data_IF_482961991399
#
_entry.id   IF_482961991399
#
_cell.length_a   1.000
_cell.length_b   1.000
_cell.length_c   1.000
_cell.angle_alpha   90.00
_cell.angle_beta   90.00
_cell.angle_gamma   90.00
#
_symmetry.space_group_name_H-M   'P 1'
#
loop_
_entity.id
_entity.type
_entity.pdbx_description
1 polymer ?
#
# COMPACT_ATOMS: atom_id res chain seq x y z
N UNK A 1 -12.97 -35.94 -4.27
CA UNK A 1 -14.00 -35.09 -4.44
C UNK A 1 -13.52 -34.22 -3.83
N UNK A 2 -13.81 -32.76 -4.51
CA UNK A 2 -13.66 -31.44 -4.12
C UNK A 2 -15.03 -30.96 -2.99
N UNK A 3 -14.49 -30.58 -1.70
CA UNK A 3 -15.51 -30.25 -0.90
C UNK A 3 -15.98 -29.01 -0.91
N UNK A 4 -17.31 -28.67 -1.17
CA UNK A 4 -17.46 -27.17 -1.29
C UNK A 4 -18.27 -26.36 -0.30
N UNK A 5 -17.48 -25.70 0.17
CA UNK A 5 -17.85 -24.95 1.23
C UNK A 5 -19.42 -24.36 1.45
N UNK A 6 -20.14 -24.42 2.67
CA UNK A 6 -20.92 -24.08 2.83
C UNK A 6 -21.29 -22.64 3.13
N UNK A 7 -22.04 -21.79 2.95
CA UNK A 7 -21.93 -20.09 3.18
C UNK A 7 -21.81 -20.30 4.48
N UNK A 8 -22.18 -21.06 5.80
CA UNK A 8 -21.12 -20.51 6.89
C UNK A 8 -20.21 -20.53 7.26
N UNK A 9 -19.59 -21.46 6.80
CA UNK A 9 -18.01 -21.98 6.49
C UNK A 9 -17.40 -21.05 5.79
N UNK A 10 -18.01 -20.28 4.69
CA UNK A 10 -17.37 -19.80 3.74
C UNK A 10 -17.17 -18.12 4.44
N UNK A 11 -18.32 -17.94 5.48
CA UNK A 11 -17.99 -16.31 6.08
C UNK A 11 -17.28 -16.44 7.57
N UNK A 12 -17.23 -18.37 8.22
CA UNK A 12 -15.93 -18.25 8.93
C UNK A 12 -14.47 -18.16 8.92
N UNK A 13 -14.52 -18.64 7.34
CA UNK A 13 -13.03 -17.94 6.67
C UNK A 13 -12.64 -17.03 6.82
N UNK A 14 -13.68 -15.79 6.22
CA UNK A 14 -13.11 -14.15 6.24
C UNK A 14 -13.16 -13.93 7.72
N UNK A 15 -14.10 -14.47 9.02
CA UNK A 15 -14.07 -14.40 10.22
C UNK A 15 -12.87 -14.06 10.92
N UNK A 16 -12.29 -15.32 10.98
CA UNK A 16 -11.35 -16.09 11.24
C UNK A 16 -9.95 -14.96 10.84
N UNK A 17 -10.01 -14.82 9.59
CA UNK A 17 -8.66 -14.59 8.63
C UNK A 17 -8.54 -12.87 8.84
N UNK A 18 -9.93 -12.24 9.11
CA UNK A 18 -10.01 -10.98 9.04
C UNK A 18 -9.06 -10.51 11.47
N UNK A 19 -9.72 -11.58 11.78
CA UNK A 19 -9.32 -11.47 12.98
C UNK A 19 -7.66 -12.05 13.40
N UNK A 20 -6.78 -12.06 12.48
CA UNK A 20 -5.26 -12.24 12.14
C UNK A 20 -5.21 -13.72 11.96
N UNK A 21 -6.36 -14.91 12.32
CA UNK A 21 -5.63 -16.18 11.78
C UNK A 21 -5.16 -16.40 11.00
N UNK A 22 -3.97 -17.71 10.86
CA UNK A 22 -3.87 -18.01 9.45
C UNK A 22 -4.16 -18.98 8.65
N UNK A 23 -4.51 -18.93 7.15
CA UNK A 23 -5.19 -19.85 6.31
C UNK A 23 -4.64 -21.41 6.85
N UNK A 24 -3.75 -21.66 6.97
CA UNK A 24 -3.11 -22.99 7.78
C UNK A 24 -4.39 -23.11 8.58
N UNK A 25 -4.29 -22.59 9.57
CA UNK A 25 -4.90 -22.71 10.87
C UNK A 25 -6.20 -22.55 11.17
N UNK A 26 -7.24 -21.93 10.11
CA UNK A 26 -8.21 -21.71 9.78
C UNK A 26 -8.73 -23.16 8.89
N UNK A 27 -7.55 -23.56 7.80
CA UNK A 27 -8.04 -24.71 7.55
C UNK A 27 -8.43 -25.80 8.41
N UNK A 28 -7.34 -26.35 8.83
CA UNK A 28 -7.28 -27.59 10.30
C UNK A 28 -8.81 -26.70 11.06
N UNK A 29 -9.23 -25.80 11.52
CA UNK A 29 -10.16 -25.69 12.06
C UNK A 29 -12.15 -26.25 11.19
N UNK A 30 -11.72 -25.52 10.16
CA UNK A 30 -12.84 -26.26 9.59
C UNK A 30 -12.70 -27.35 8.93
N UNK A 31 -11.75 -28.07 9.06
CA UNK A 31 -10.93 -29.72 8.15
C UNK A 31 -10.92 -29.79 6.70
N UNK A 32 -10.24 -28.65 6.60
CA UNK A 32 -9.74 -28.66 5.18
C UNK A 32 -8.88 -28.49 4.44
N UNK A 33 -8.68 -28.50 3.43
CA UNK A 33 -6.90 -28.11 2.90
C UNK A 33 -6.56 -26.88 3.01
N UNK A 34 -5.36 -26.53 3.46
CA UNK A 34 -4.89 -24.58 3.33
C UNK A 34 -5.04 -24.52 1.93
N UNK A 35 -5.01 -25.05 0.77
CA UNK A 35 -4.61 -23.87 -0.55
C UNK A 35 -6.01 -24.01 -0.68
N UNK A 36 -7.43 -24.46 -0.07
CA UNK A 36 -8.81 -24.26 -0.56
C UNK A 36 -9.15 -23.23 0.45
N UNK A 37 -8.24 -22.81 1.28
CA UNK A 37 -8.63 -21.79 2.05
C UNK A 37 -7.93 -20.56 1.45
N UNK A 38 -6.50 -20.55 1.01
CA UNK A 38 -5.52 -19.87 0.32
C UNK A 38 -5.94 -19.56 -0.87
N UNK A 39 -7.03 -20.54 -1.65
CA UNK A 39 -7.33 -20.18 -3.23
C UNK A 39 -8.97 -19.20 -2.73
N UNK A 40 -9.96 -19.03 -1.89
CA UNK A 40 -10.67 -18.70 -1.85
C UNK A 40 -10.26 -17.23 -1.27
N UNK A 41 -9.19 -16.79 -0.11
CA UNK A 41 -9.31 -15.47 0.07
C UNK A 41 -8.59 -15.04 -0.87
N UNK A 42 -7.42 -15.68 -1.82
CA UNK A 42 -6.91 -15.13 -2.99
C UNK A 42 -7.68 -14.51 -3.91
N UNK A 43 -8.74 -14.88 -4.04
CA UNK A 43 -10.08 -14.55 -5.27
C UNK A 43 -10.55 -13.64 -4.83
N UNK A 44 -10.56 -13.46 -3.56
CA UNK A 44 -10.86 -11.95 -3.30
C UNK A 44 -10.34 -10.82 -2.31
N UNK A 45 -8.74 -10.99 -2.40
CA UNK A 45 -7.52 -10.12 -1.78
C UNK A 45 -7.73 -10.41 -0.62
N UNK A 46 -8.55 -11.07 0.00
CA UNK A 46 -8.40 -11.32 1.75
C UNK A 46 -9.90 -10.93 2.38
N UNK A 47 -10.61 -10.21 1.27
CA UNK A 47 -11.89 -9.07 1.97
C UNK A 47 -13.30 -10.25 1.97
N UNK A 48 -13.81 -9.97 2.66
CA UNK A 48 -15.41 -10.87 2.63
C UNK A 48 -16.15 -9.88 1.88
N UNK A 49 -17.04 -10.53 0.67
CA UNK A 49 -17.72 -9.96 -0.67
C UNK A 49 -18.70 -9.56 0.62
N UNK A 50 -19.21 -8.61 0.24
CA UNK A 50 -20.58 -8.20 0.45
C UNK A 50 -21.78 -9.07 0.34
N UNK A 51 -22.67 -9.30 1.31
CA UNK A 51 -23.42 -10.18 1.46
C UNK A 51 -24.81 -9.35 -0.05
N UNK A 52 -25.31 -9.99 -0.68
CA UNK A 52 -26.53 -8.83 -1.86
C UNK A 52 -27.44 -9.36 -1.47
N UNK A 53 -28.55 -8.39 -1.23
CA UNK A 53 -29.88 -7.90 -0.65
C UNK A 53 -29.84 -7.26 -1.85
N UNK A 54 -31.22 -8.17 -2.09
CA UNK A 54 -32.32 -7.26 -2.75
C UNK A 54 -33.03 -6.10 -2.26
N UNK A 55 -33.51 -4.96 -2.88
CA UNK A 55 -33.95 -4.22 -2.37
C UNK A 55 -35.62 -4.62 -2.41
N UNK A 56 -36.43 -4.38 -1.66
CA UNK A 56 -38.04 -4.68 -1.06
C UNK A 56 -38.93 -4.91 -2.53
N UNK A 57 -38.45 -3.82 -3.07
CA UNK A 57 -38.87 -3.86 -4.58
C UNK A 57 -39.13 -4.49 -5.73
N UNK A 58 -38.11 -5.36 -5.38
CA UNK A 58 -37.97 -6.22 -6.15
C UNK A 58 -38.32 -7.96 -6.07
N UNK A 59 -39.13 -8.03 -7.17
CA UNK A 59 -39.45 -9.39 -7.47
C UNK A 59 -38.16 -10.89 -6.65
N UNK A 60 -38.83 -11.37 -5.77
CA UNK A 60 -38.32 -12.80 -5.28
C UNK A 60 -38.22 -13.59 -6.44
N UNK A 61 -37.42 -15.36 -5.96
CA UNK A 61 -37.53 -16.34 -6.44
C UNK A 61 -38.93 -16.70 -6.23
N UNK A 62 -39.62 -16.72 -5.30
CA UNK A 62 -41.29 -17.52 -4.98
C UNK A 62 -41.89 -16.45 -5.63
N UNK A 63 -42.05 -15.26 -5.33
CA UNK A 63 -43.29 -14.37 -6.37
C UNK A 63 -42.72 -14.23 -8.01
N UNK A 64 -41.86 -15.35 -7.96
CA UNK A 64 -41.86 -15.16 -10.03
C UNK A 64 -42.43 -16.54 -9.77
N UNK A 65 -42.30 -17.24 -9.11
CA UNK A 65 -42.67 -18.69 -8.52
C UNK A 65 -44.25 -18.85 -9.30
N UNK A 66 -45.10 -17.95 -8.40
CA UNK A 66 -46.29 -17.36 -8.03
C UNK A 66 -46.87 -16.42 -9.44
N UNK A 67 -45.94 -15.74 -10.18
CA UNK A 67 -46.19 -15.06 -11.77
C UNK A 67 -46.27 -16.37 -12.33
N UNK A 68 -45.13 -17.81 -12.77
CA UNK A 68 -45.44 -18.63 -13.53
C UNK A 68 -46.57 -19.30 -13.24
N UNK A 69 -46.97 -19.98 -12.00
CA UNK A 69 -48.12 -20.79 -11.51
C UNK A 69 -49.23 -20.22 -12.07
N UNK A 70 -49.62 -18.72 -11.78
CA UNK A 70 -50.80 -17.74 -12.31
C UNK A 70 -50.78 -17.80 -13.54
N UNK A 71 -49.57 -17.33 -14.59
CA UNK A 71 -49.57 -17.46 -15.43
C UNK A 71 -50.19 -18.76 -16.18
N UNK A 72 -50.03 -19.82 -16.20
CA UNK A 72 -50.04 -21.14 -15.94
C UNK A 72 -51.56 -21.49 -16.17
N UNK A 73 -52.14 -20.96 -14.89
CA UNK A 73 -53.60 -20.89 -14.61
C UNK A 73 -54.33 -19.75 -15.16
N UNK A 74 -53.60 -19.25 -16.62
CA UNK A 74 -54.62 -18.51 -17.13
C UNK A 74 -55.06 -16.95 -16.74
N UNK A 75 -55.01 -16.86 -15.54
CA UNK A 75 -55.10 -15.43 -14.41
C UNK A 75 -54.52 -14.31 -15.41
N UNK A 76 -55.35 -13.60 -15.14
CA UNK A 76 -54.73 -11.69 -15.61
C UNK A 76 -53.55 -11.41 -14.85
N UNK A 77 -53.02 -10.45 -15.58
CA UNK A 77 -51.76 -9.88 -15.16
C UNK A 77 -52.18 -9.22 -13.72
N UNK A 78 -53.59 -8.72 -13.36
CA UNK A 78 -54.13 -7.56 -12.44
C UNK A 78 -54.40 -8.56 -11.39
N UNK A 79 -54.66 -9.67 -11.74
CA UNK A 79 -55.63 -10.85 -10.73
C UNK A 79 -53.76 -11.07 -10.22
N UNK A 80 -52.77 -11.65 -10.72
CA UNK A 80 -52.10 -12.01 -10.21
C UNK A 80 -50.90 -10.63 -9.41
N UNK A 81 -50.98 -9.57 -10.15
CA UNK A 81 -50.30 -9.05 -9.41
C UNK A 81 -51.61 -8.00 -7.91
N UNK A 82 -52.83 -8.23 -7.68
CA UNK A 82 -53.46 -8.28 -6.78
C UNK A 82 -53.14 -9.42 -5.57
N UNK A 83 -52.74 -10.77 -5.87
CA UNK A 83 -52.25 -11.25 -5.01
C UNK A 83 -51.14 -11.56 -4.35
N UNK A 84 -50.22 -11.02 -5.22
CA UNK A 84 -48.53 -10.67 -4.76
C UNK A 84 -48.54 -9.13 -3.97
N UNK A 85 -49.54 -8.37 -3.81
CA UNK A 85 -49.54 -7.28 -3.29
C UNK A 85 -48.54 -6.43 -4.44
N UNK A 86 -48.54 -6.21 -5.55
CA UNK A 86 -47.53 -5.44 -6.21
C UNK A 86 -48.61 -4.79 -7.32
N UNK A 87 -47.48 -3.85 -8.26
CA UNK A 87 -48.12 -3.13 -9.08
C UNK A 87 -48.20 -4.09 -10.46
N UNK A 88 -49.43 -3.97 -11.03
CA UNK A 88 -49.84 -4.78 -12.64
C UNK A 88 -48.72 -4.14 -13.79
N UNK A 89 -48.39 -3.49 -13.63
CA UNK A 89 -46.99 -2.64 -14.04
C UNK A 89 -45.42 -3.50 -13.86
N UNK A 90 -45.43 -3.97 -12.85
CA UNK A 90 -43.88 -4.59 -12.25
C UNK A 90 -44.28 -5.93 -12.97
N UNK A 91 -45.63 -6.82 -12.99
CA UNK A 91 -45.96 -7.87 -13.04
C UNK A 91 -45.81 -7.98 -14.67
N UNK A 92 -46.42 -7.31 -15.37
CA UNK A 92 -46.37 -6.79 -17.09
C UNK A 92 -45.44 -6.48 -17.14
N UNK A 93 -44.27 -5.92 -16.84
CA UNK A 93 -43.07 -5.83 -17.35
C UNK A 93 -42.10 -6.82 -16.92
N UNK A 94 -42.07 -7.36 -15.76
CA UNK A 94 -40.91 -8.79 -15.92
C UNK A 94 -41.63 -9.74 -16.91
N UNK A 95 -43.02 -10.02 -17.29
CA UNK A 95 -43.23 -11.69 -17.96
C UNK A 95 -43.26 -10.79 -19.42
N UNK A 96 -42.63 -9.32 -20.07
CA UNK A 96 -42.88 -9.32 -21.34
C UNK A 96 -41.13 -9.08 -21.37
N UNK A 97 -40.02 -8.92 -20.01
CA UNK A 97 -38.75 -8.58 -20.34
C UNK A 97 -38.73 -10.46 -20.33
N UNK A 98 -39.07 -11.61 -20.17
CA UNK A 98 -38.80 -12.72 -19.55
C UNK A 98 -39.44 -13.80 -20.70
N UNK A 99 -39.30 -13.33 -21.80
CA UNK A 99 -40.09 -14.14 -22.89
C UNK A 99 -41.45 -13.95 -23.65
N UNK A 100 -42.79 -13.05 -22.67
CA UNK A 100 -43.68 -13.63 -22.48
C UNK A 100 -44.31 -14.52 -21.61
N UNK A 101 -45.77 -13.98 -21.79
CA UNK A 101 -46.89 -15.26 -20.93
C UNK A 101 -46.91 -16.66 -21.53
N UNK A 102 -46.44 -17.59 -22.35
CA UNK A 102 -46.36 -18.48 -22.78
C UNK A 102 -45.39 -19.33 -22.24
N UNK A 103 -43.88 -18.37 -22.15
CA UNK A 103 -42.40 -18.85 -21.74
C UNK A 103 -41.44 -18.63 -21.04
N UNK A 104 -42.75 -17.76 -19.93
CA UNK A 104 -42.04 -17.36 -18.78
C UNK A 104 -41.73 -18.47 -18.10
N UNK A 105 -40.37 -18.10 -17.55
CA UNK A 105 -39.82 -19.48 -16.50
C UNK A 105 -39.01 -18.64 -15.38
N UNK A 106 -39.62 -19.11 -14.06
CA UNK A 106 -39.18 -18.41 -13.04
C UNK A 106 -37.44 -18.15 -12.51
N UNK A 107 -37.05 -19.56 -12.62
CA UNK A 107 -35.67 -19.87 -12.21
C UNK A 107 -35.02 -18.84 -13.62
N UNK A 108 -35.65 -18.95 -14.65
CA UNK A 108 -34.57 -18.31 -16.08
C UNK A 108 -34.38 -16.48 -15.54
N UNK A 109 -35.63 -16.33 -15.50
CA UNK A 109 -36.27 -14.74 -14.69
C UNK A 109 -35.20 -14.61 -13.66
N UNK A 110 -34.96 -15.05 -12.88
CA UNK A 110 -34.59 -14.99 -11.41
C UNK A 110 -32.86 -14.94 -11.82
N UNK A 111 -32.68 -15.68 -12.45
CA UNK A 111 -30.76 -15.70 -12.89
C UNK A 111 -30.33 -14.77 -13.37
N UNK A 112 -31.40 -14.36 -14.54
CA UNK A 112 -31.07 -13.29 -15.25
C UNK A 112 -31.48 -11.98 -14.54
N UNK A 113 -32.37 -11.63 -13.77
CA UNK A 113 -32.21 -10.44 -12.73
C UNK A 113 -31.20 -10.61 -11.93
N UNK A 114 -30.60 -11.76 -11.27
CA UNK A 114 -29.28 -11.87 -10.40
C UNK A 114 -27.82 -11.64 -11.44
N UNK A 115 -27.57 -11.90 -12.58
CA UNK A 115 -26.34 -11.66 -13.24
C UNK A 115 -26.92 -9.96 -13.78
N UNK A 116 -28.10 -9.60 -14.15
CA UNK A 116 -27.92 -8.03 -14.29
C UNK A 116 -27.71 -6.82 -12.87
N UNK A 117 -28.37 -7.65 -11.67
CA UNK A 117 -28.00 -6.48 -10.77
C UNK A 117 -26.34 -7.02 -10.21
N UNK A 118 -25.41 -7.56 -11.00
CA UNK A 118 -24.33 -7.19 -11.10
C UNK A 118 -23.49 -5.91 -11.46
N UNK A 119 -24.38 -5.78 -12.43
CA UNK A 119 -23.86 -4.22 -13.11
C UNK A 119 -22.57 -3.81 -13.19
N UNK A 120 -21.86 -5.02 -14.05
CA UNK A 120 -20.43 -4.87 -14.16
C UNK A 120 -19.92 -3.35 -15.16
N UNK A 121 -19.19 -2.28 -14.00
CA UNK A 121 -18.50 -1.25 -14.74
C UNK A 121 -17.46 -1.66 -15.36
N UNK A 122 -17.26 -1.28 -16.72
CA UNK A 122 -15.97 -1.61 -17.02
C UNK A 122 -14.64 -1.05 -16.56
N UNK A 123 -13.86 -1.81 -16.07
CA UNK A 123 -12.85 -1.46 -15.21
C UNK A 123 -11.92 0.51 -16.43
N UNK A 124 -11.96 1.20 -15.78
CA UNK A 124 -11.20 2.78 -16.47
C UNK A 124 -9.85 2.29 -17.33
N UNK A 125 -9.01 1.17 -16.81
CA UNK A 125 -8.18 1.11 -17.48
C UNK A 125 -7.70 0.23 -18.40
N UNK A 126 -8.88 -0.34 -18.52
CA UNK A 126 -9.17 -0.89 -20.17
C UNK A 126 -9.71 -0.52 -21.26
N UNK A 127 -10.29 0.34 -20.70
CA UNK A 127 -10.62 1.45 -21.34
C UNK A 127 -9.94 2.92 -21.78
N UNK A 128 -8.57 3.39 -20.67
CA UNK A 128 -8.17 4.28 -21.25
C UNK A 128 -6.54 3.97 -21.08
N UNK A 129 -6.03 3.09 -22.65
CA UNK A 129 -4.50 2.77 -22.87
C UNK A 129 -3.42 3.69 -22.28
N UNK A 130 -3.35 5.09 -22.32
CA UNK A 130 -2.79 6.09 -22.02
C UNK A 130 -2.47 6.12 -20.63
N UNK A 131 -3.45 5.94 -20.07
CA UNK A 131 -3.50 6.42 -18.58
C UNK A 131 -2.97 4.67 -17.85
N UNK A 132 -3.17 3.61 -18.47
CA UNK A 132 -2.79 2.73 -18.08
C UNK A 132 -1.40 2.29 -18.52
N UNK A 133 -0.69 2.91 -19.58
CA UNK A 133 0.85 2.91 -19.41
C UNK A 133 1.69 3.14 -18.47
N UNK A 134 0.86 5.06 -18.46
CA UNK A 134 1.10 5.69 -16.74
C UNK A 134 1.33 5.03 -15.84
N UNK A 135 0.64 4.07 -15.36
CA UNK A 135 0.34 3.55 -13.91
C UNK A 135 1.33 2.80 -13.94
N UNK A 136 1.06 1.50 -15.48
CA UNK A 136 2.47 0.44 -15.46
C UNK A 136 3.53 0.84 -15.43
N UNK A 137 4.20 1.99 -15.93
CA UNK A 137 5.25 2.75 -16.01
C UNK A 137 5.96 3.08 -14.64
N UNK A 138 5.08 3.96 -13.85
CA UNK A 138 5.14 4.26 -12.63
C UNK A 138 4.97 2.86 -11.26
N UNK A 139 4.20 2.09 -11.63
CA UNK A 139 4.29 0.81 -10.75
C UNK A 139 5.64 0.65 -10.97
N UNK A 140 6.20 -0.03 -12.21
CA UNK A 140 7.80 -0.61 -12.11
C UNK A 140 8.63 0.28 -11.69
N UNK A 141 8.93 1.67 -11.42
CA UNK A 141 9.33 2.86 -10.65
C UNK A 141 8.80 2.46 -9.20
N UNK A 142 8.43 1.49 -9.14
CA UNK A 142 8.08 1.12 -7.49
C UNK A 142 7.16 2.07 -6.59
N UNK A 143 6.34 2.89 -7.79
CA UNK A 143 5.44 3.61 -7.01
C UNK A 143 4.41 3.58 -6.43
N UNK A 144 3.92 3.72 -5.17
CA UNK A 144 2.35 3.24 -4.89
C UNK A 144 1.23 3.87 -5.77
N UNK A 145 0.34 3.13 -5.39
CA UNK A 145 -0.81 3.56 -6.00
C UNK A 145 -1.37 4.96 -5.63
N UNK A 146 -1.57 5.46 -4.21
CA UNK A 146 -1.55 6.73 -3.50
C UNK A 146 -0.80 7.61 -3.76
N UNK A 147 0.61 7.24 -4.39
CA UNK A 147 1.67 8.18 -5.23
C UNK A 147 1.23 8.73 -6.42
N UNK A 148 0.98 7.44 -7.65
CA UNK A 148 0.53 7.86 -8.88
C UNK A 148 -0.45 8.94 -9.25
N UNK A 149 -1.64 8.46 -8.11
CA UNK A 149 -2.94 8.85 -8.18
C UNK A 149 -2.83 10.53 -7.60
N UNK A 150 -1.87 10.62 -6.61
CA UNK A 150 -1.93 12.44 -6.08
C UNK A 150 -0.88 12.87 -6.55
N UNK A 151 0.42 12.46 -7.49
CA UNK A 151 1.03 12.97 -8.68
C UNK A 151 0.36 13.34 -10.09
N UNK A 152 -0.61 12.25 -11.09
CA UNK A 152 -1.48 12.73 -11.44
C UNK A 152 -2.21 13.81 -11.54
N UNK A 153 -2.68 13.71 -10.12
CA UNK A 153 -3.28 14.90 -9.62
C UNK A 153 -2.63 16.41 -9.72
N UNK A 154 -1.58 16.58 -9.53
CA UNK A 154 -0.78 17.72 -9.13
C UNK A 154 -0.09 18.16 -11.00
N UNK A 155 0.71 16.92 -11.31
CA UNK A 155 1.19 17.33 -12.56
C UNK A 155 0.43 17.36 -14.06
N UNK A 156 -1.46 16.82 -14.09
CA UNK A 156 -2.06 16.81 -14.93
C UNK A 156 -3.20 17.45 -14.40
N UNK A 157 -3.15 18.68 -13.81
CA UNK A 157 -4.68 19.34 -13.01
C UNK A 157 -5.76 19.53 -14.27
N UNK A 158 -5.28 19.70 -15.43
CA UNK A 158 -6.64 19.81 -16.68
C UNK A 158 -6.72 18.87 -17.33
N UNK A 159 -6.20 17.99 -17.38
CA UNK A 159 -6.90 16.43 -18.17
C UNK A 159 -7.38 15.17 -17.07
N UNK A 160 -8.25 15.71 -16.93
CA UNK A 160 -9.54 14.75 -15.95
C UNK A 160 -9.51 12.84 -16.69
N UNK A 161 -9.31 12.93 -17.82
CA UNK A 161 -9.37 11.91 -18.22
C UNK A 161 -8.02 10.67 -17.37
N UNK A 162 -6.91 11.47 -17.28
CA UNK A 162 -6.12 10.90 -16.40
C UNK A 162 -6.05 11.03 -14.91
N UNK A 163 -7.58 11.05 -14.82
CA UNK A 163 -8.23 11.30 -12.90
C UNK A 163 -8.31 9.19 -12.84
N UNK A 164 -7.49 9.04 -11.55
CA UNK A 164 -7.66 7.76 -11.21
C UNK A 164 -7.45 7.86 -9.29
N UNK A 165 -8.49 7.13 -8.92
CA UNK A 165 -8.02 6.76 -7.45
C UNK A 165 -7.21 5.54 -7.07
N UNK A 166 -6.67 6.05 -5.90
CA UNK A 166 -5.12 4.75 -5.83
C UNK A 166 -6.35 3.95 -5.77
N UNK A 167 -7.67 3.43 -5.21
CA UNK A 167 -8.26 1.94 -4.88
C UNK A 167 -8.90 1.24 -6.28
N UNK A 168 -8.83 2.29 -7.38
CA UNK A 168 -9.12 1.78 -9.10
C UNK A 168 -7.84 0.88 -9.64
N UNK A 169 -6.62 1.89 -9.01
CA UNK A 169 -5.16 0.69 -9.44
C UNK A 169 -5.30 -0.52 -8.64
N UNK A 170 -5.33 -0.70 -7.03
CA UNK A 170 -5.51 -1.84 -6.68
C UNK A 170 -6.14 -2.67 -6.81
N UNK A 171 -7.46 -2.59 -6.54
CA UNK A 171 -8.79 -2.95 -7.43
C UNK A 171 -8.35 -3.73 -8.52
N UNK A 172 -7.50 -3.10 -9.67
CA UNK A 172 -6.80 -3.74 -10.73
C UNK A 172 -6.23 -4.86 -10.57
N UNK A 173 -5.30 -4.38 -9.45
CA UNK A 173 -3.96 -5.34 -9.54
C UNK A 173 -4.45 -6.35 -8.49
N UNK A 174 -5.57 -6.74 -8.13
CA UNK A 174 -5.92 -7.52 -6.76
C UNK A 174 -7.05 -8.54 -7.01
N UNK A 175 -8.08 -8.12 -7.85
CA UNK A 175 -9.01 -8.65 -8.96
C UNK A 175 -8.69 -9.28 -9.79
N UNK A 176 -8.41 -10.91 -10.03
CA UNK A 176 -7.81 -10.86 -11.34
C UNK A 176 -8.43 -10.90 -12.69
N UNK A 177 -10.22 -11.11 -12.03
CA UNK A 177 -10.80 -10.45 -13.05
C UNK A 177 -11.21 -9.34 -13.72
N UNK A 178 -10.37 -8.39 -13.63
CA UNK A 178 -9.75 -7.07 -14.33
C UNK A 178 -8.08 -7.37 -15.12
N UNK A 179 -8.38 -7.83 -16.45
CA UNK A 179 -6.83 -8.23 -17.02
C UNK A 179 -6.14 -7.20 -17.51
N UNK A 180 -6.79 -5.39 -17.32
CA UNK A 180 -5.97 -4.37 -17.19
C UNK A 180 -4.34 -4.15 -16.79
N UNK A 181 -4.26 -4.73 -15.52
CA UNK A 181 -2.63 -4.56 -15.11
C UNK A 181 -2.60 -6.11 -14.74
N UNK A 182 -1.26 -6.85 -15.50
CA UNK A 182 -1.10 -8.14 -15.46
C UNK A 182 -0.74 -8.17 -13.31
N UNK A 183 -1.36 -9.40 -12.69
CA UNK A 183 -1.28 -9.54 -11.70
C UNK A 183 0.15 -9.74 -11.18
N UNK A 184 1.43 -9.98 -11.52
CA UNK A 184 2.72 -9.68 -11.67
C UNK A 184 3.03 -8.18 -10.88
N UNK A 185 2.27 -7.62 -11.21
CA UNK A 185 2.64 -6.06 -11.10
C UNK A 185 2.88 -5.45 -9.51
N UNK A 186 2.26 -6.53 -8.77
CA UNK A 186 2.02 -6.81 -7.02
C UNK A 186 3.43 -6.32 -6.54
N UNK A 187 4.52 -7.57 -7.70
CA UNK A 187 5.92 -7.10 -7.34
C UNK A 187 6.35 -5.63 -6.70
N UNK A 188 5.93 -4.82 -7.47
CA UNK A 188 6.41 -3.43 -7.64
C UNK A 188 5.59 -2.69 -6.51
N UNK A 189 4.44 -3.61 -5.81
CA UNK A 189 4.38 -2.70 -4.16
C UNK A 189 5.30 -2.98 -3.01
N UNK A 190 5.38 -1.99 -2.12
CA UNK A 190 6.00 -1.95 -0.84
C UNK A 190 5.87 -2.73 -0.43
N UNK A 191 4.46 -3.09 0.04
CA UNK A 191 4.06 -4.96 0.55
C UNK A 191 3.33 -5.32 -0.34
N UNK A 192 4.26 -6.33 -1.06
CA UNK A 192 3.70 -7.81 -2.12
C UNK A 192 2.69 -8.85 -1.41
N UNK A 193 2.30 -8.09 -0.41
CA UNK A 193 1.06 -8.79 0.14
C UNK A 193 -0.13 -9.35 -0.79
N UNK A 194 -0.21 -10.27 -1.42
CA UNK A 194 -1.41 -10.74 -2.56
C UNK A 194 -2.72 -11.11 -1.31
N UNK A 195 -2.94 -11.05 -0.34
CA UNK A 195 -3.62 -11.05 0.89
C UNK A 195 -3.66 -10.14 1.56
N UNK A 196 -5.16 -9.01 1.95
CA UNK A 196 -5.20 -8.15 3.29
C UNK A 196 -5.20 -9.03 4.10
N UNK A 197 -4.57 -8.34 5.20
CA UNK A 197 -4.51 -9.17 6.59
C UNK A 197 -5.53 -7.64 7.70
N UNK A 198 -6.00 -8.24 8.15
CA UNK A 198 -6.82 -7.34 9.66
C UNK A 198 -5.39 -6.82 10.55
N UNK A 199 -5.66 -5.51 11.17
CA UNK A 199 -5.30 -4.51 11.68
C UNK A 199 -4.06 -5.10 13.13
N UNK A 200 -5.13 -6.38 13.42
CA UNK A 200 -4.47 -6.76 14.57
C UNK A 200 -3.35 -8.23 14.47
N UNK A 201 -2.46 -7.78 13.51
CA UNK A 201 -1.68 -8.89 13.11
C UNK A 201 0.14 -8.47 13.36
N UNK A 202 -0.15 -8.60 14.84
CA UNK A 202 1.29 -8.04 15.28
C UNK A 202 2.43 -8.88 15.53
N UNK A 203 3.67 -8.79 14.85
CA UNK A 203 4.98 -9.49 15.61
C UNK A 203 5.84 -8.74 16.86
N UNK A 204 5.72 -8.76 17.35
CA UNK A 204 6.57 -8.37 18.86
C UNK A 204 7.99 -9.07 18.62
N UNK A 205 8.46 -8.13 19.12
CA UNK A 205 10.14 -8.50 19.33
C UNK A 205 11.01 -7.28 20.04
N UNK A 206 11.64 -8.19 21.27
CA UNK A 206 11.97 -6.78 22.10
C UNK A 206 13.85 -6.99 21.63
N UNK A 207 14.12 -5.86 21.83
CA UNK A 207 15.90 -5.68 21.45
C UNK A 207 16.02 -4.98 23.18
N UNK A 208 17.37 -5.22 23.74
CA UNK A 208 17.78 -4.77 24.80
C UNK A 208 18.57 -3.40 24.06
N UNK A 209 18.75 -2.35 25.27
CA UNK A 209 19.52 -1.23 25.43
C UNK A 209 21.20 -1.21 25.33
N UNK A 210 21.78 -0.57 24.80
CA UNK A 210 23.32 0.42 24.99
C UNK A 210 23.60 1.51 24.83
N UNK A 211 24.35 2.52 26.02
CA UNK A 211 24.65 3.68 26.36
C UNK A 211 25.46 3.67 25.07
N UNK A 212 25.51 5.39 24.46
CA UNK A 212 26.88 6.25 23.83
C UNK A 212 27.39 7.00 25.55
N UNK A 213 28.83 6.90 25.10
CA UNK A 213 29.59 8.16 26.01
C UNK A 213 29.66 8.85 25.87
N UNK A 214 29.28 10.16 26.23
CA UNK A 214 29.55 11.59 25.83
C UNK A 214 28.51 12.23 24.44
N UNK A 215 27.35 11.99 24.55
CA UNK A 215 26.12 12.03 23.26
C UNK A 215 25.57 13.16 23.79
N UNK A 216 25.30 14.12 22.52
CA UNK A 216 24.17 15.14 23.41
C UNK A 216 22.82 14.23 23.01
N UNK A 217 21.96 14.50 24.18
CA UNK A 217 20.67 13.97 23.94
C UNK A 217 20.06 15.20 22.94
N UNK A 218 19.00 14.10 22.68
CA UNK A 218 17.85 15.18 21.55
C UNK A 218 17.17 16.38 22.17
N UNK A 219 17.05 16.17 23.96
CA UNK A 219 16.00 17.01 24.06
C UNK A 219 16.80 18.71 24.03
N UNK A 220 18.35 18.49 24.00
CA UNK A 220 18.80 19.50 23.64
C UNK A 220 19.07 20.61 22.40
N UNK A 221 18.28 19.71 21.64
CA UNK A 221 17.94 20.44 19.86
C UNK A 221 16.59 21.11 20.58
N UNK A 222 17.47 22.30 19.73
CA UNK A 222 16.48 23.42 19.14
C UNK A 222 14.92 23.00 18.92
N UNK A 223 13.65 23.60 19.27
CA UNK A 223 12.41 23.62 18.91
C UNK A 223 11.83 24.05 17.51
N UNK A 224 12.81 24.56 17.09
CA UNK A 224 13.08 25.06 15.29
C UNK A 224 13.40 23.61 14.30
N UNK A 225 14.45 22.99 15.17
CA UNK A 225 14.29 21.88 14.17
C UNK A 225 13.39 21.06 14.12
N UNK A 226 12.43 20.48 15.08
CA UNK A 226 11.63 19.78 15.27
C UNK A 226 10.24 20.40 14.11
N UNK A 227 10.19 21.48 14.21
CA UNK A 227 9.01 22.02 12.98
C UNK A 227 9.20 22.09 11.48
N UNK A 228 10.57 21.03 11.07
CA UNK A 228 11.34 20.78 10.12
C UNK A 228 10.58 21.66 9.04
N UNK A 229 10.96 23.04 8.97
CA UNK A 229 10.99 23.86 8.47
C UNK A 229 11.98 24.60 7.89
N UNK A 230 13.28 24.09 7.85
CA UNK A 230 14.40 24.25 7.17
C UNK A 230 14.83 23.12 6.88
N UNK A 231 15.91 23.00 6.08
CA UNK A 231 16.85 22.28 4.97
C UNK A 231 17.98 21.95 5.70
N UNK A 232 18.91 20.93 5.69
CA UNK A 232 20.15 20.51 6.31
C UNK A 232 19.88 19.94 8.05
N UNK A 233 18.92 19.87 7.96
CA UNK A 233 18.33 18.80 9.32
C UNK A 233 18.68 17.16 9.52
N UNK A 234 19.79 16.54 9.26
CA UNK A 234 19.24 15.12 8.56
C UNK A 234 19.10 13.85 9.99
N UNK A 235 18.52 13.38 9.55
CA UNK A 235 17.98 11.96 10.81
C UNK A 235 18.64 10.66 9.82
N UNK A 236 19.55 10.02 10.45
CA UNK A 236 20.58 9.34 10.10
C UNK A 236 20.43 7.56 10.82
N UNK A 237 20.72 6.85 9.78
CA UNK A 237 20.64 5.21 10.71
C UNK A 237 21.68 4.12 9.54
N UNK A 238 21.93 3.20 10.47
CA UNK A 238 22.28 1.88 9.67
C UNK A 238 21.12 1.08 9.26
N UNK A 239 21.65 0.47 7.80
CA UNK A 239 20.72 -0.50 7.19
C UNK A 239 21.81 -1.65 7.14
N UNK A 240 21.72 -2.58 8.07
CA UNK A 240 22.24 -4.08 7.83
C UNK A 240 21.51 -4.99 7.10
N UNK A 241 22.83 -5.67 6.12
CA UNK A 241 22.19 -6.90 5.56
C UNK A 241 22.75 -8.14 6.16
N UNK A 242 23.34 -9.57 5.27
CA UNK A 242 23.57 -10.58 5.75
C UNK A 242 25.25 -10.35 6.07
N UNK A 243 25.96 -11.06 6.46
CA UNK A 243 27.74 -11.46 6.16
C UNK A 243 28.06 -10.12 7.12
N UNK A 244 27.31 -9.33 7.94
CA UNK A 244 27.71 -8.12 8.49
C UNK A 244 28.09 -6.88 7.76
N UNK A 245 27.13 -6.68 6.56
CA UNK A 245 27.15 -5.80 5.66
C UNK A 245 26.46 -4.77 5.86
N UNK A 246 27.07 -3.35 5.70
CA UNK A 246 25.99 -2.18 6.16
C UNK A 246 26.00 -1.36 5.16
N UNK A 247 25.23 -0.47 5.21
CA UNK A 247 24.84 1.08 4.60
C UNK A 247 24.50 1.98 5.41
N UNK A 248 24.69 3.43 5.22
CA UNK A 248 24.13 4.17 5.82
C UNK A 248 23.21 5.06 5.33
N UNK A 249 22.33 5.30 6.06
CA UNK A 249 21.20 6.12 5.75
C UNK A 249 21.18 7.57 5.78
N UNK A 250 21.17 8.86 5.17
CA UNK A 250 20.72 9.89 5.92
C UNK A 250 19.14 10.38 5.13
N UNK A 251 18.76 10.99 5.60
CA UNK A 251 17.37 11.86 5.38
C UNK A 251 16.98 13.07 6.03
N UNK A 252 16.98 13.80 5.34
CA UNK A 252 16.88 15.21 5.29
C UNK A 252 15.26 15.68 6.19
N UNK A 253 15.00 15.95 7.15
CA UNK A 253 13.83 16.27 7.78
C UNK A 253 12.51 17.13 7.48
N UNK A 254 13.41 17.82 6.12
CA UNK A 254 12.38 19.05 5.37
C UNK A 254 12.14 18.16 4.30
N UNK A 255 12.82 18.03 3.39
CA UNK A 255 12.86 17.49 1.70
C UNK A 255 12.28 16.18 2.44
N UNK A 256 12.84 15.38 2.87
CA UNK A 256 12.79 14.07 3.07
C UNK A 256 14.00 13.23 1.91
N UNK A 257 14.76 14.47 1.39
CA UNK A 257 16.14 14.02 0.41
C UNK A 257 16.44 12.52 1.30
N UNK A 258 17.05 11.86 0.30
CA UNK A 258 17.76 10.57 1.07
C UNK A 258 19.23 10.44 0.07
N UNK A 259 19.95 10.18 1.08
CA UNK A 259 21.56 9.77 0.75
C UNK A 259 21.67 8.37 1.15
N UNK A 260 22.24 7.60 -0.06
CA UNK A 260 22.54 6.19 1.23
C UNK A 260 24.28 6.32 0.73
N UNK A 261 24.78 5.98 1.77
CA UNK A 261 26.58 5.61 1.76
C UNK A 261 26.69 4.08 1.67
N UNK A 262 28.13 3.64 0.99
CA UNK A 262 29.14 2.19 1.17
C UNK A 262 29.70 2.42 2.39
N UNK A 263 29.65 1.50 3.42
CA UNK A 263 30.53 1.50 4.36
C UNK A 263 31.16 0.50 4.15
N UNK A 264 32.65 0.31 4.66
CA UNK A 264 33.60 -0.55 4.55
C UNK A 264 33.47 -1.31 6.01
N UNK A 265 32.54 -1.18 6.97
CA UNK A 265 32.46 -1.70 8.03
C UNK A 265 31.60 -0.74 9.17
N UNK A 266 31.19 -1.62 9.84
CA UNK A 266 30.12 -0.97 11.18
C UNK A 266 30.96 -0.34 12.38
N UNK A 267 32.33 -0.30 12.03
CA UNK A 267 33.37 0.38 12.86
C UNK A 267 32.70 1.77 12.89
N UNK A 268 33.00 2.12 14.28
CA UNK A 268 32.89 3.73 14.33
C UNK A 268 33.82 4.89 13.62
N UNK A 269 35.07 3.91 13.02
CA UNK A 269 35.71 4.99 12.01
C UNK A 269 35.06 4.66 10.84
N UNK A 270 34.96 3.49 10.48
CA UNK A 270 34.52 3.58 8.94
C UNK A 270 33.31 4.69 8.66
N UNK A 271 32.20 4.71 9.84
CA UNK A 271 30.59 5.08 9.57
C UNK A 271 31.56 6.48 9.85
N UNK A 272 31.96 6.88 10.86
CA UNK A 272 32.48 8.27 10.59
C UNK A 272 32.94 9.12 9.68
N UNK A 273 34.34 8.23 9.10
CA UNK A 273 34.36 8.57 7.46
C UNK A 273 33.64 8.93 6.55
N UNK A 274 33.22 8.20 6.35
CA UNK A 274 31.92 8.02 4.91
C UNK A 274 30.96 9.26 5.75
N UNK A 275 30.63 9.48 6.91
CA UNK A 275 29.67 10.79 7.23
C UNK A 275 30.45 12.09 6.92
N UNK A 276 32.26 12.27 7.31
CA UNK A 276 32.32 13.24 7.45
C UNK A 276 32.85 13.57 5.86
N UNK A 277 33.18 12.55 5.31
CA UNK A 277 32.97 12.85 3.71
C UNK A 277 32.20 13.58 2.82
N UNK A 278 30.79 12.91 3.39
CA UNK A 278 29.98 13.14 2.56
C UNK A 278 28.92 14.43 3.04
N UNK A 279 29.46 15.04 4.24
CA UNK A 279 29.40 16.26 4.72
C UNK A 279 29.79 17.57 4.31
N UNK A 280 30.87 17.45 4.13
CA UNK A 280 31.96 17.98 3.54
C UNK A 280 31.87 18.68 1.75
N UNK A 281 31.12 17.17 1.48
CA UNK A 281 30.82 17.27 0.07
C UNK A 281 29.31 18.27 -0.16
N UNK A 282 28.87 18.40 1.02
CA UNK A 282 27.43 19.08 0.75
C UNK A 282 27.55 20.73 0.80
N UNK A 283 26.41 21.37 0.26
CA UNK A 283 26.83 22.59 0.83
C UNK A 283 26.66 23.35 2.39
N UNK A 284 27.10 24.21 2.76
CA UNK A 284 27.18 24.88 3.58
C UNK A 284 25.77 24.91 4.42
N UNK A 285 24.98 25.36 3.46
CA UNK A 285 23.54 25.67 4.11
C UNK A 285 22.72 24.21 4.61
N UNK A 286 23.30 22.96 4.00
CA UNK A 286 22.60 22.09 4.26
C UNK A 286 23.19 20.86 5.27
N UNK A 287 24.09 21.65 5.98
CA UNK A 287 25.20 21.00 6.80
C UNK A 287 24.87 21.29 8.35
N UNK A 288 23.60 21.93 8.54
CA UNK A 288 22.91 21.92 10.16
C UNK A 288 22.95 21.14 11.70
N UNK A 289 22.84 19.91 10.88
CA UNK A 289 22.44 19.14 12.27
C UNK A 289 22.34 17.93 12.00
N UNK A 290 22.65 17.04 13.06
CA UNK A 290 22.61 15.40 12.72
C UNK A 290 21.66 14.75 13.71
N UNK A 291 20.84 13.97 13.53
CA UNK A 291 19.91 13.18 14.38
C UNK A 291 20.52 11.37 14.07
N UNK A 292 20.81 10.78 15.31
CA UNK A 292 20.97 9.27 15.05
C UNK A 292 20.53 8.50 16.57
N UNK A 293 20.46 7.12 16.16
CA UNK A 293 20.37 6.34 17.33
C UNK A 293 21.18 6.31 18.51
N UNK A 294 21.32 5.51 19.44
CA UNK A 294 22.44 5.27 20.73
C UNK A 294 23.23 3.91 20.11
N UNK A 295 23.19 4.37 18.61
CA UNK A 295 24.48 2.61 18.37
C UNK A 295 25.42 3.22 18.76
N UNK A 296 26.86 2.07 19.02
CA UNK A 296 28.01 2.61 18.81
C UNK A 296 28.97 2.82 17.60
N UNK A 297 27.84 2.74 16.37
CA UNK A 297 28.47 3.56 15.21
C UNK A 297 28.69 4.40 15.23
N UNK A 298 28.23 5.37 15.94
CA UNK A 298 28.39 7.31 15.85
C UNK A 298 29.54 7.85 17.21
N UNK A 299 29.99 6.21 18.00
CA UNK A 299 30.84 6.40 18.75
C UNK A 299 31.83 7.65 18.70
N UNK A 300 32.09 7.83 17.89
CA UNK A 300 33.31 8.80 17.33
C UNK A 300 32.33 10.39 16.83
N UNK A 301 31.56 10.33 17.16
CA UNK A 301 30.52 11.53 16.75
C UNK A 301 31.14 13.54 17.27
N UNK A 302 32.15 13.17 18.18
CA UNK A 302 32.53 14.56 18.73
C UNK A 302 33.68 14.76 17.17
N UNK A 303 34.27 13.87 16.87
CA UNK A 303 35.44 13.71 15.96
C UNK A 303 34.42 14.03 14.37
N UNK A 304 33.78 13.97 14.19
CA UNK A 304 32.62 14.37 13.18
C UNK A 304 32.03 15.91 13.49
N UNK A 305 31.94 16.09 14.45
CA UNK A 305 31.52 17.41 14.55
C UNK A 305 32.36 18.42 14.61
N UNK A 306 33.65 18.26 14.89
CA UNK A 306 35.23 18.90 14.90
C UNK A 306 35.27 19.48 13.44
N UNK A 307 35.22 18.37 12.52
CA UNK A 307 35.78 17.97 11.24
C UNK A 307 34.48 19.09 10.42
N UNK A 308 33.11 19.00 10.78
CA UNK A 308 32.34 19.33 9.84
C UNK A 308 31.54 20.80 10.22
N UNK A 309 31.72 20.71 11.79
CA UNK A 309 31.05 21.85 12.55
C UNK A 309 29.62 21.38 12.49
N UNK A 310 29.20 20.43 12.15
CA UNK A 310 27.67 19.48 12.67
C UNK A 310 27.42 19.26 13.73
N UNK A 311 26.49 19.39 14.52
CA UNK A 311 26.02 19.01 15.61
C UNK A 311 25.21 18.10 15.71
N UNK A 312 25.54 16.78 16.44
CA UNK A 312 25.28 15.63 16.70
C UNK A 312 24.38 15.88 17.76
N UNK A 313 23.02 15.02 17.23
CA UNK A 313 21.71 14.65 18.16
C UNK A 313 21.70 12.94 18.64
N UNK A 314 21.60 12.71 19.69
CA UNK A 314 21.20 11.02 20.03
C UNK A 314 19.57 11.23 21.00
N UNK A 315 19.02 10.29 19.58
CA UNK A 315 17.25 9.87 20.22
C UNK A 315 17.90 9.32 22.01
N UNK A 316 16.58 9.28 22.87
CA UNK A 316 16.17 8.30 24.11
C UNK A 316 16.11 6.77 23.45
N UNK A 317 16.69 5.78 24.24
CA UNK A 317 16.95 4.34 23.82
C UNK A 317 15.18 4.15 23.45
N UNK A 318 15.00 2.91 23.12
CA UNK A 318 13.46 2.69 22.74
C UNK A 318 13.02 3.47 22.47
N UNK A 319 13.18 4.96 21.68
CA UNK A 319 12.46 5.49 21.32
C UNK A 319 12.24 5.89 20.00
N UNK A 320 11.71 4.92 18.49
CA UNK A 320 12.29 5.05 17.35
C UNK A 320 10.95 6.46 16.92
N UNK A 321 10.38 6.51 17.54
CA UNK A 321 9.50 7.64 17.14
C UNK A 321 9.97 9.17 16.88
N UNK A 322 11.31 9.22 17.41
CA UNK A 322 11.71 10.32 17.72
C UNK A 322 13.05 10.41 16.26
N UNK A 323 12.92 9.74 15.29
CA UNK A 323 13.66 9.65 14.19
C UNK A 323 12.64 8.54 13.37
N UNK A 324 11.35 8.97 12.77
CA UNK A 324 9.97 8.56 12.70
C UNK A 324 10.91 8.81 10.62
N UNK A 325 11.42 10.05 10.26
CA UNK A 325 11.48 10.12 8.97
C UNK A 325 12.59 9.01 7.93
N UNK A 326 13.68 8.71 9.06
CA UNK A 326 14.49 7.75 8.44
C UNK A 326 13.72 6.44 8.65
N UNK A 327 13.03 5.99 9.72
CA UNK A 327 12.59 4.90 10.01
C UNK A 327 11.68 4.01 8.99
N UNK A 328 10.51 5.54 8.39
CA UNK A 328 9.67 4.90 6.96
C UNK A 328 10.97 5.36 5.62
N UNK A 329 11.53 5.82 5.93
CA UNK A 329 12.69 5.84 4.23
C UNK A 329 13.03 4.59 4.56
N UNK A 330 14.15 3.73 5.31
CA UNK A 330 14.56 2.59 5.70
C UNK A 330 13.63 1.60 5.00
N UNK A 331 12.27 1.59 5.70
CA UNK A 331 11.19 0.58 4.74
C UNK A 331 10.81 0.86 3.58
N UNK A 332 10.88 2.23 2.94
CA UNK A 332 11.56 1.93 1.60
C UNK A 332 12.68 2.08 1.11
N UNK A 333 13.65 1.77 1.15
CA UNK A 333 15.00 1.17 0.55
C UNK A 333 15.13 -0.20 0.54
N UNK A 334 14.43 -0.65 1.92
CA UNK A 334 13.99 -2.23 1.67
C UNK A 334 13.07 -2.72 0.60
N UNK A 335 12.59 -1.96 -0.26
CA UNK A 335 11.96 -2.54 -1.41
C UNK A 335 13.19 -2.77 -2.28
N UNK A 336 14.42 -1.84 -1.88
CA UNK A 336 15.19 -2.12 -3.04
C UNK A 336 16.53 -3.06 -2.43
N UNK A 337 16.58 -3.24 -1.24
CA UNK A 337 17.31 -3.83 -0.27
C UNK A 337 16.81 -4.87 0.37
N UNK A 338 15.90 -6.02 -0.11
CA UNK A 338 15.60 -6.82 1.11
C UNK A 338 16.17 -7.27 1.74
N UNK A 339 15.72 -7.19 2.86
CA UNK A 339 16.15 -8.11 4.37
C UNK A 339 16.87 -9.48 4.00
N UNK A 340 17.92 -9.22 4.02
CA UNK A 340 18.61 -10.91 4.08
C UNK A 340 19.76 -10.60 2.88
N UNK A 341 19.96 -10.16 2.19
CA UNK A 341 20.86 -9.55 0.80
C UNK A 341 22.19 -8.90 1.61
N UNK A 342 23.46 -9.12 1.06
CA UNK A 342 24.45 -8.49 0.95
C UNK A 342 24.41 -7.36 0.58
N UNK A 343 24.93 -6.70 1.71
CA UNK A 343 25.05 -5.10 1.03
C UNK A 343 26.70 -4.97 0.42
N UNK A 344 27.21 -5.26 0.39
CA UNK A 344 29.06 -5.52 0.96
C UNK A 344 29.14 -5.28 -1.35
N UNK A 345 27.81 -6.06 -1.85
CA UNK A 345 27.96 -6.39 -3.07
C UNK A 345 27.78 -5.08 -4.25
N UNK A 346 27.01 -3.82 -3.44
CA UNK A 346 26.37 -2.78 -4.08
C UNK A 346 27.37 -1.80 -4.04
N UNK A 347 27.91 -1.76 -5.04
CA UNK A 347 28.68 -0.12 -5.64
C UNK A 347 28.01 1.20 -5.48
N UNK A 348 29.06 2.69 -4.89
CA UNK A 348 28.14 3.65 -4.07
C UNK A 348 27.53 4.22 -5.49
N UNK A 349 27.54 3.79 -6.62
CA UNK A 349 26.55 4.33 -8.08
C UNK A 349 25.62 3.93 -7.92
N UNK A 350 25.59 2.38 -7.50
CA UNK A 350 24.32 1.86 -7.67
C UNK A 350 23.16 2.24 -6.18
N UNK A 351 23.61 2.38 -5.24
CA UNK A 351 23.22 3.19 -4.06
C UNK A 351 22.62 4.18 -4.38
N UNK A 352 23.45 5.52 -5.39
CA UNK A 352 22.80 6.50 -5.70
C UNK A 352 21.78 6.15 -6.83
N UNK A 353 21.88 5.07 -7.42
CA UNK A 353 20.61 5.10 -8.51
C UNK A 353 19.39 4.83 -7.65
N UNK A 354 19.63 4.11 -6.52
CA UNK A 354 18.49 3.82 -5.62
C UNK A 354 17.90 5.34 -5.02
N UNK A 355 18.96 5.99 -4.20
CA UNK A 355 18.64 7.22 -4.11
C UNK A 355 17.76 7.96 -5.48
N UNK A 356 18.31 8.22 -6.04
CA UNK A 356 17.80 9.32 -7.15
C UNK A 356 16.44 8.79 -7.36
N UNK A 357 16.22 7.37 -7.69
CA UNK A 357 15.06 6.58 -7.64
C UNK A 357 13.84 7.30 -6.32
N UNK A 358 14.28 6.91 -5.02
CA UNK A 358 13.59 7.36 -3.64
C UNK A 358 13.38 8.99 -4.13
N UNK A 359 14.25 10.16 -4.61
CA UNK A 359 14.08 11.03 -4.36
C UNK A 359 13.95 12.11 -5.22
N UNK A 360 13.02 11.05 -6.76
CA UNK A 360 12.31 10.97 -7.35
C UNK A 360 10.60 10.74 -7.32
N UNK A 361 10.81 10.04 -6.35
CA UNK A 361 9.45 9.32 -6.15
C UNK A 361 8.60 10.57 -4.67
N UNK A 362 7.05 10.63 -5.30
CA UNK A 362 6.41 11.90 -4.65
C UNK A 362 6.33 11.62 -3.78
N UNK A 363 5.83 12.63 -2.30
CA UNK A 363 5.49 12.17 -1.03
C UNK A 363 4.27 12.92 -0.83
N UNK A 364 3.64 12.23 -0.37
CA UNK A 364 2.07 12.95 0.32
C UNK A 364 2.01 13.86 1.14
N UNK A 365 3.30 13.91 2.10
CA UNK A 365 3.91 14.52 3.05
C UNK A 365 3.92 15.71 2.27
N UNK A 366 4.83 16.00 1.25
CA UNK A 366 5.20 17.19 0.72
C UNK A 366 4.47 17.51 -0.43
N UNK A 367 2.60 17.28 -0.20
CA UNK A 367 1.32 17.20 -1.22
C UNK A 367 1.84 16.68 -3.02
N UNK A 368 2.32 15.46 -2.36
CA UNK A 368 2.96 14.91 -3.72
C UNK A 368 4.02 16.04 -4.31
N UNK A 369 4.46 16.56 -4.26
CA UNK A 369 6.37 16.67 -4.65
C UNK A 369 7.23 15.62 -4.27
N UNK A 370 8.24 15.59 -5.20
CA UNK A 370 9.57 14.93 -5.27
C UNK A 370 10.31 15.58 -4.04
N UNK A 371 11.36 14.67 -3.08
CA UNK A 371 12.29 15.44 -2.09
C UNK A 371 12.93 15.99 -3.17
N UNK A 372 13.30 15.64 -4.22
CA UNK A 372 14.54 16.45 -5.05
C UNK A 372 13.85 17.77 -5.61
N UNK A 373 12.51 17.94 -6.08
CA UNK A 373 11.88 19.15 -6.17
C UNK A 373 11.91 19.81 -4.75
N UNK A 374 11.97 19.67 -3.41
CA UNK A 374 12.57 20.56 -2.74
C UNK A 374 13.40 20.71 -2.21
N UNK A 375 14.34 19.80 -2.17
CA UNK A 375 15.75 20.24 -1.90
C UNK A 375 16.46 21.08 -2.91
N UNK A 376 16.21 21.37 -4.40
CA UNK A 376 16.62 22.10 -5.45
C UNK A 376 15.97 23.46 -5.18
N UNK A 377 14.70 23.48 -5.02
CA UNK A 377 14.11 24.94 -4.65
C UNK A 377 14.79 25.59 -3.49
N UNK A 378 14.64 24.74 -2.42
CA UNK A 378 15.54 25.75 -1.24
C UNK A 378 16.76 25.61 -1.25
N UNK A 379 17.85 25.13 -2.42
CA UNK A 379 19.20 25.67 -2.24
C UNK A 379 19.03 26.85 -3.59
N UNK A 380 18.69 26.84 -4.38
CA UNK A 380 18.36 27.79 -5.07
C UNK A 380 17.63 29.14 -5.15
N UNK A 381 17.10 29.33 -3.57
CA UNK A 381 16.72 30.16 -3.03
C UNK A 381 17.96 30.73 -1.71
N UNK A 382 19.09 30.46 -2.14
CA UNK A 382 19.88 30.37 -1.17
C UNK A 382 21.31 30.92 -1.83
N UNK A 383 21.39 31.11 -2.64
CA UNK A 383 22.18 31.77 -3.80
C UNK A 383 21.44 32.74 -4.74
#
# INVERSE_FOLDING_TARGET
MRRTFTAEEKASVFELWKNGTGFSEIANILGSKPGTIFTMLRDTGGIKPHERKRAVAHLTLSEREEIRAGLSAKMSIRAIATELNRSPSTISREVQRNRGRRYYKAVDANNRANRMAKRPKPCLLDQNLPLRKLVLEKLEMKWSPEQISGWLRRTKPRQKTLRISPETIYKTLYFRSREALHHLNIQHLRRSHSLRHGRRHTRKGERGTINIVNGTPIHERSRNIDNRRSLGHWEGDLVSGTKNSHIATLVDRKSRYTIILRLRGKDSVSVNQALTDKFLSLPSELRKSLTWDRGMELARHLEFTVSTGVKVYFCDPQSPWQRGTNENTNGLIRQYFPKKICLAQYTQHELDLVAAQLNNRPRKTLKFKTPKEIIERGVALTD
#
